data_IF_214460404018
#
_entry.id   IF_214460404018
#
_cell.length_a   1.000
_cell.length_b   1.000
_cell.length_c   1.000
_cell.angle_alpha   90.00
_cell.angle_beta   90.00
_cell.angle_gamma   90.00
#
_symmetry.space_group_name_H-M   'P 1'
#
loop_
_entity.id
_entity.type
_entity.pdbx_description
1 polymer ?
#
# COMPACT_ATOMS: atom_id res chain seq x y z
N UNK A 1 -16.61 -23.58 14.51
CA UNK A 1 -15.73 -22.65 13.77
C UNK A 1 -15.86 -22.89 12.42
N UNK A 2 -15.90 -21.83 11.61
CA UNK A 2 -15.76 -21.97 10.15
C UNK A 2 -14.60 -21.83 9.30
N UNK A 3 -14.58 -23.00 7.94
CA UNK A 3 -13.57 -22.99 7.45
C UNK A 3 -13.54 -21.29 6.85
N UNK A 4 -12.03 -20.72 6.17
CA UNK A 4 -12.13 -19.54 5.65
C UNK A 4 -11.50 -20.28 4.49
N UNK A 5 -11.19 -19.62 3.13
CA UNK A 5 -10.95 -19.77 2.39
C UNK A 5 -10.64 -18.33 1.14
N UNK A 6 -9.41 -17.85 0.89
CA UNK A 6 -9.18 -17.30 -0.11
C UNK A 6 -9.64 -17.82 -1.55
N UNK A 7 -10.63 -16.30 -1.96
CA UNK A 7 -11.39 -16.39 -2.74
C UNK A 7 -10.78 -14.78 -4.38
N UNK A 8 -9.81 -14.12 -3.80
CA UNK A 8 -9.51 -13.45 -4.88
C UNK A 8 -8.58 -13.06 -4.45
N UNK A 9 -7.43 -12.17 -5.32
CA UNK A 9 -5.96 -11.75 -4.88
C UNK A 9 -6.23 -10.80 -5.96
N UNK A 10 -5.75 -9.43 -5.28
CA UNK A 10 -5.19 -8.24 -6.01
C UNK A 10 -4.00 -7.63 -5.39
N UNK A 11 -2.86 -7.41 -6.34
CA UNK A 11 -1.82 -6.88 -6.29
C UNK A 11 -1.23 -5.65 -6.96
N UNK A 12 -0.58 -4.59 -6.77
CA UNK A 12 -0.22 -3.75 -6.77
C UNK A 12 1.43 -3.11 -6.47
N UNK A 13 2.50 -3.64 -6.90
CA UNK A 13 3.86 -3.20 -6.54
C UNK A 13 4.69 -2.88 -8.23
N UNK A 14 6.15 -2.59 -7.53
CA UNK A 14 7.00 -2.25 -8.84
C UNK A 14 7.19 -3.67 -9.58
N UNK A 15 6.75 -5.17 -9.35
CA UNK A 15 7.25 -6.48 -10.07
C UNK A 15 5.50 -6.35 -10.95
N UNK A 16 4.61 -5.77 -10.22
CA UNK A 16 3.40 -6.41 -11.11
C UNK A 16 2.36 -5.46 -10.64
N UNK A 17 1.24 -4.93 -11.55
CA UNK A 17 0.23 -4.31 -11.30
C UNK A 17 -1.33 -5.38 -11.96
N UNK A 18 -1.39 -6.00 -11.08
CA UNK A 18 -3.23 -7.15 -10.93
C UNK A 18 -1.97 -8.68 -10.72
N UNK A 19 -2.67 -9.57 -10.67
CA UNK A 19 -2.26 -10.59 -10.30
C UNK A 19 -1.52 -11.66 -11.20
N UNK A 20 -1.68 -11.37 -12.70
CA UNK A 20 -1.31 -12.28 -13.80
C UNK A 20 0.01 -11.87 -13.91
N UNK A 21 0.43 -10.10 -14.35
CA UNK A 21 1.41 -9.84 -14.04
C UNK A 21 2.34 -10.04 -13.07
N UNK A 22 2.22 -10.17 -11.75
CA UNK A 22 2.66 -10.02 -10.69
C UNK A 22 3.29 -11.87 -10.83
N UNK A 23 2.21 -12.53 -10.98
CA UNK A 23 2.81 -13.51 -10.82
C UNK A 23 3.63 -14.43 -12.04
N UNK A 24 3.93 -13.94 -13.09
CA UNK A 24 5.01 -13.62 -14.78
C UNK A 24 6.42 -13.72 -14.44
N UNK A 25 5.75 -12.52 -13.71
CA UNK A 25 7.18 -11.18 -13.04
C UNK A 25 7.91 -12.04 -12.04
N UNK A 26 7.38 -12.45 -11.26
CA UNK A 26 7.49 -13.33 -10.14
C UNK A 26 8.47 -14.67 -10.30
N UNK A 27 7.77 -15.70 -11.41
CA UNK A 27 8.33 -16.59 -11.33
C UNK A 27 9.50 -16.56 -12.56
N UNK A 28 9.87 -15.68 -13.08
CA UNK A 28 10.56 -15.26 -14.02
C UNK A 28 11.74 -14.72 -13.76
N UNK A 29 11.74 -14.65 -12.21
CA UNK A 29 12.99 -13.52 -11.52
C UNK A 29 13.41 -12.10 -11.92
N UNK A 30 12.11 -11.65 -12.51
CA UNK A 30 12.27 -9.82 -12.74
C UNK A 30 12.28 -9.17 -11.47
N UNK A 31 13.20 -8.34 -11.71
CA UNK A 31 13.46 -7.64 -10.89
C UNK A 31 13.53 -6.13 -10.66
N UNK A 32 12.59 -5.25 -10.05
CA UNK A 32 12.02 -4.26 -9.97
C UNK A 32 12.79 -3.28 -9.49
N UNK A 33 14.08 -3.39 -8.87
CA UNK A 33 14.48 -2.50 -7.78
C UNK A 33 15.83 -1.91 -9.07
N UNK A 34 15.38 -0.35 -9.07
CA UNK A 34 16.12 0.80 -9.09
C UNK A 34 16.47 1.84 -8.55
N UNK A 35 17.02 2.84 -9.39
CA UNK A 35 17.69 3.98 -8.39
C UNK A 35 16.11 4.53 -8.32
N UNK A 36 16.20 5.18 -6.99
CA UNK A 36 15.15 5.87 -6.43
C UNK A 36 14.60 7.24 -7.98
N UNK A 37 14.02 7.67 -8.68
CA UNK A 37 13.25 8.58 -9.32
C UNK A 37 11.93 9.50 -8.69
N UNK A 38 11.35 9.36 -7.92
CA UNK A 38 10.44 10.35 -7.10
C UNK A 38 11.10 11.02 -6.56
N UNK A 39 12.19 11.52 -6.07
CA UNK A 39 12.80 12.29 -5.43
C UNK A 39 14.81 12.25 -5.58
N UNK A 40 15.42 13.28 -5.32
CA UNK A 40 16.47 13.36 -5.35
C UNK A 40 16.82 12.66 -3.97
N UNK A 41 18.22 11.80 -3.92
CA UNK A 41 18.53 10.39 -3.15
C UNK A 41 20.20 11.33 -3.16
N UNK A 42 20.56 11.92 -3.66
CA UNK A 42 22.23 12.66 -3.93
C UNK A 42 22.39 12.57 -2.32
N UNK A 43 23.97 11.79 -1.72
CA UNK A 43 24.06 11.99 -0.58
C UNK A 43 23.63 10.83 0.81
N UNK A 44 22.61 9.88 0.33
CA UNK A 44 22.47 9.15 0.79
C UNK A 44 22.85 7.49 0.63
N UNK A 45 22.78 7.15 0.98
CA UNK A 45 24.27 5.93 1.87
C UNK A 45 23.09 4.73 0.83
N UNK A 46 21.90 4.70 0.56
CA UNK A 46 20.64 4.16 -0.18
C UNK A 46 20.35 4.52 -1.16
N UNK A 47 20.49 4.69 -2.13
CA UNK A 47 19.84 5.48 -3.30
C UNK A 47 18.39 4.26 -4.29
N UNK A 48 18.13 3.46 -3.55
CA UNK A 48 17.69 2.49 -4.68
C UNK A 48 16.24 1.87 -3.99
N UNK A 49 15.30 1.48 -4.78
CA UNK A 49 13.87 1.52 -4.12
C UNK A 49 13.11 0.28 -5.11
N UNK A 50 11.95 -0.34 -5.07
CA UNK A 50 11.02 -0.62 -5.82
C UNK A 50 10.33 0.20 -6.18
N UNK A 51 9.79 1.13 -7.13
CA UNK A 51 8.76 1.15 -7.02
C UNK A 51 7.73 1.04 -8.37
N UNK A 52 6.67 1.66 -7.72
CA UNK A 52 5.32 1.38 -8.93
C UNK A 52 5.54 2.27 -10.02
N UNK A 53 5.76 1.23 -11.42
CA UNK A 53 5.57 2.57 -12.43
C UNK A 53 4.39 3.40 -12.97
N UNK A 54 4.40 4.61 -13.07
CA UNK A 54 3.19 5.15 -13.03
C UNK A 54 2.91 4.97 -14.24
N UNK A 55 3.73 4.71 -15.35
CA UNK A 55 3.18 4.05 -16.93
C UNK A 55 2.11 3.37 -16.79
N UNK A 56 2.25 1.91 -15.96
CA UNK A 56 1.33 0.98 -15.68
C UNK A 56 0.29 1.05 -14.81
N UNK A 57 -0.01 2.69 -14.09
CA UNK A 57 -0.72 2.84 -12.74
C UNK A 57 -1.17 4.12 -12.75
N UNK A 58 -2.66 4.42 -13.08
CA UNK A 58 -3.13 5.25 -13.26
C UNK A 58 -4.05 5.14 -12.15
N UNK A 59 -4.11 6.03 -10.27
CA UNK A 59 -5.49 6.23 -9.53
C UNK A 59 -6.72 6.10 -10.04
N UNK A 60 -6.88 6.84 -10.83
CA UNK A 60 -7.94 7.66 -10.86
C UNK A 60 -9.05 6.66 -12.08
N UNK A 61 -8.12 5.17 -12.78
CA UNK A 61 -9.17 4.61 -12.82
C UNK A 61 -9.96 3.24 -12.36
N UNK A 62 -9.74 2.98 -11.00
CA UNK A 62 -9.83 2.76 -9.96
C UNK A 62 -10.65 2.82 -9.05
N UNK A 63 -10.83 4.63 -9.51
CA UNK A 63 -12.49 5.10 -8.54
C UNK A 63 -13.58 5.38 -9.32
N UNK A 64 -14.69 5.21 -8.54
CA UNK A 64 -16.20 5.45 -8.92
C UNK A 64 -16.31 7.13 -9.03
N UNK A 65 -15.41 7.57 -8.72
CA UNK A 65 -15.48 9.35 -8.59
C UNK A 65 -13.82 9.39 -8.79
N UNK A 66 -13.45 9.82 -10.29
CA UNK A 66 -12.22 10.30 -10.28
C UNK A 66 -11.59 11.44 -9.82
N UNK A 67 -12.56 12.34 -9.47
CA UNK A 67 -11.76 13.28 -8.69
C UNK A 67 -11.38 12.65 -7.10
N UNK A 68 -11.88 11.86 -6.61
CA UNK A 68 -11.21 11.13 -5.40
C UNK A 68 -9.80 11.04 -5.02
N UNK A 69 -9.33 10.57 -6.44
CA UNK A 69 -7.48 10.17 -7.08
C UNK A 69 -6.65 11.74 -6.24
N UNK A 70 -7.13 12.98 -6.33
CA UNK A 70 -6.31 13.66 -5.70
C UNK A 70 -7.05 14.35 -4.17
N UNK A 71 -7.39 13.60 -3.63
CA UNK A 71 -8.21 13.92 -2.29
C UNK A 71 -7.45 12.73 -0.73
N UNK A 72 -6.33 11.58 -1.63
CA UNK A 72 -5.72 10.94 -1.14
C UNK A 72 -4.67 11.05 -1.18
N UNK A 73 -3.64 9.90 -0.41
CA UNK A 73 -2.30 9.74 -0.60
C UNK A 73 -2.22 7.96 -1.64
N UNK A 74 -1.04 8.05 -2.07
CA UNK A 74 -0.65 6.66 -2.64
C UNK A 74 -0.92 5.73 -2.45
N UNK A 75 -0.69 5.30 -0.61
CA UNK A 75 -1.62 4.56 -0.05
C UNK A 75 -2.36 3.69 -0.30
N UNK A 76 -3.98 5.06 -0.13
CA UNK A 76 -4.84 4.46 -0.40
C UNK A 76 -5.33 4.37 -1.81
N UNK A 77 -4.38 5.12 -2.73
CA UNK A 77 -4.59 4.86 -4.09
C UNK A 77 -4.38 3.07 -4.79
N UNK A 78 -3.39 2.51 -4.03
CA UNK A 78 -3.02 1.37 -3.88
C UNK A 78 -4.05 0.22 -3.37
N UNK A 79 -4.79 0.96 -2.34
CA UNK A 79 -5.32 -0.30 -1.36
C UNK A 79 -6.80 -0.41 -2.19
N UNK A 80 -7.30 0.67 -2.50
CA UNK A 80 -8.43 1.31 -3.75
C UNK A 80 -8.31 0.33 -4.88
N UNK A 81 -7.39 0.09 -5.81
CA UNK A 81 -6.98 -0.20 -6.93
C UNK A 81 -6.78 -1.77 -6.56
N UNK A 82 -5.86 -2.18 -5.74
CA UNK A 82 -5.86 -3.60 -5.30
C UNK A 82 -7.16 -4.23 -4.62
N UNK A 83 -7.73 -3.96 -3.79
CA UNK A 83 -9.66 -4.17 -3.29
C UNK A 83 -10.31 -4.88 -4.79
N UNK A 84 -10.20 -3.67 -5.84
CA UNK A 84 -11.03 -3.82 -7.16
C UNK A 84 -10.71 -4.97 -7.64
N UNK A 85 -8.81 -5.41 -8.06
CA UNK A 85 -8.66 -6.65 -8.74
C UNK A 85 -8.71 -7.44 -7.95
N UNK A 86 -9.03 -7.64 -6.53
CA UNK A 86 -9.27 -8.56 -5.70
C UNK A 86 -10.79 -8.83 -6.11
N UNK A 87 -11.56 -8.15 -5.89
CA UNK A 87 -13.01 -8.50 -5.85
C UNK A 87 -13.38 -8.54 -7.44
N UNK A 88 -12.70 -8.14 -8.34
CA UNK A 88 -13.08 -8.94 -10.18
C UNK A 88 -12.37 -10.20 -10.10
N UNK A 89 -11.34 -10.70 -9.48
CA UNK A 89 -10.66 -11.98 -9.46
C UNK A 89 -11.85 -13.15 -8.29
N UNK A 90 -12.04 -12.29 -7.98
CA UNK A 90 -13.11 -13.22 -6.77
C UNK A 90 -14.57 -13.55 -7.42
N UNK A 91 -14.53 -12.78 -8.47
CA UNK A 91 -15.83 -12.72 -9.38
C UNK A 91 -17.13 -12.34 -8.46
N UNK A 92 -16.83 -11.98 -7.27
CA UNK A 92 -17.99 -11.62 -6.58
C UNK A 92 -18.95 -10.43 -6.72
N UNK A 93 -20.38 -10.40 -7.34
CA UNK A 93 -21.33 -9.51 -7.55
C UNK A 93 -21.55 -9.11 -5.97
N UNK A 94 -21.27 -7.68 -5.78
CA UNK A 94 -22.00 -7.40 -4.29
C UNK A 94 -23.03 -6.38 -4.19
N UNK A 95 -23.52 -6.72 -5.48
CA UNK A 95 -24.96 -6.44 -5.66
C UNK A 95 -25.71 -7.28 -5.02
N UNK A 96 -25.36 -8.63 -5.06
CA UNK A 96 -26.12 -9.90 -5.08
C UNK A 96 -25.69 -10.50 -3.65
N UNK A 97 -25.25 -9.84 -2.75
CA UNK A 97 -24.80 -10.23 -1.30
C UNK A 97 -25.09 -9.13 -0.45
N UNK A 98 -25.38 -9.34 0.68
CA UNK A 98 -25.63 -8.26 1.78
C UNK A 98 -24.41 -7.57 2.12
N UNK A 99 -24.20 -7.18 1.98
CA UNK A 99 -23.05 -5.83 2.06
C UNK A 99 -22.66 -5.53 3.69
N UNK A 100 -23.65 -5.95 4.72
CA UNK A 100 -23.41 -5.71 5.90
C UNK A 100 -22.70 -6.86 6.59
N UNK A 101 -22.68 -8.08 6.04
CA UNK A 101 -21.73 -9.16 6.02
C UNK A 101 -20.53 -9.21 5.34
N UNK A 102 -19.70 -7.90 4.46
CA UNK A 102 -18.48 -7.83 4.31
C UNK A 102 -18.39 -6.61 4.46
N UNK A 103 -16.94 -6.88 5.63
CA UNK A 103 -15.77 -6.25 6.26
C UNK A 103 -14.46 -6.27 5.27
N UNK A 104 -14.18 -4.92 5.76
CA UNK A 104 -12.98 -4.66 5.32
C UNK A 104 -11.85 -4.16 6.44
N UNK A 105 -10.54 -5.05 6.19
CA UNK A 105 -9.57 -4.33 7.52
C UNK A 105 -7.34 -4.67 6.51
N UNK A 106 -7.93 -3.52 6.39
CA UNK A 106 -6.59 -3.17 5.43
C UNK A 106 -5.54 -2.45 5.94
N UNK A 107 -4.39 -2.69 6.60
CA UNK A 107 -3.37 -1.43 7.26
C UNK A 107 -2.54 -1.12 6.39
N UNK A 108 -1.84 0.12 7.03
CA UNK A 108 -0.91 0.73 6.26
C UNK A 108 0.29 1.03 7.30
N UNK A 109 1.86 1.11 7.58
CA UNK A 109 2.49 0.72 8.22
C UNK A 109 2.43 2.40 8.82
N UNK A 110 2.84 3.32 8.08
CA UNK A 110 3.28 4.54 8.36
C UNK A 110 1.73 5.65 7.71
N UNK A 111 1.19 4.97 6.89
CA UNK A 111 -0.14 5.81 6.48
C UNK A 111 0.29 6.94 5.06
N UNK A 112 -0.34 8.07 5.02
CA UNK A 112 -0.26 8.30 3.95
C UNK A 112 0.84 9.90 4.38
N UNK A 113 1.58 9.58 4.37
CA UNK A 113 2.80 10.31 4.48
C UNK A 113 3.67 11.56 3.78
N UNK A 114 3.47 10.68 2.41
CA UNK A 114 3.85 12.31 1.21
C UNK A 114 2.56 13.12 1.47
N UNK A 115 1.43 12.63 1.25
CA UNK A 115 0.46 14.01 1.67
C UNK A 115 0.54 15.09 2.98
N UNK A 116 1.73 14.35 4.23
CA UNK A 116 1.69 15.01 5.34
C UNK A 116 2.87 16.00 4.59
N UNK A 117 4.08 15.32 3.93
CA UNK A 117 4.99 16.20 3.76
C UNK A 117 4.90 17.42 2.97
N UNK A 118 3.78 17.05 1.96
CA UNK A 118 3.30 18.26 0.89
C UNK A 118 2.56 19.47 1.74
N UNK A 119 2.02 18.83 2.97
CA UNK A 119 0.83 19.86 3.61
C UNK A 119 2.07 20.25 4.65
N UNK A 120 2.98 19.88 5.08
CA UNK A 120 3.83 20.71 6.65
C UNK A 120 4.87 21.53 5.13
N UNK A 121 5.52 21.31 4.02
CA UNK A 121 5.77 21.92 3.06
C UNK A 121 5.28 23.60 3.13
N UNK A 122 3.51 23.30 2.84
CA UNK A 122 2.35 24.35 2.43
C UNK A 122 1.90 24.62 4.11
N UNK A 123 1.93 24.30 4.92
CA UNK A 123 2.12 24.97 6.39
C UNK A 123 3.57 26.29 6.76
N UNK A 124 4.36 25.92 6.42
CA UNK A 124 5.87 26.57 6.93
C UNK A 124 6.09 27.43 5.85
N UNK A 125 5.55 27.72 4.45
CA UNK A 125 5.92 28.00 2.79
C UNK A 125 4.79 29.44 3.02
N UNK A 126 3.19 28.63 3.43
CA UNK A 126 1.92 29.75 3.15
C UNK A 126 0.96 29.47 4.23
N UNK A 127 1.41 29.34 5.38
CA UNK A 127 0.74 29.31 6.45
C UNK A 127 -0.56 28.81 6.42
N UNK A 128 -1.19 28.55 7.62
CA UNK A 128 -2.08 27.47 7.54
C UNK A 128 -3.31 27.56 7.20
N UNK A 129 -4.16 28.92 6.55
CA UNK A 129 -4.68 28.98 5.90
C UNK A 129 -4.96 28.47 4.36
N UNK A 130 -3.81 27.98 4.18
CA UNK A 130 -3.58 27.39 3.16
C UNK A 130 -3.41 25.64 2.69
N UNK A 131 -3.52 25.38 4.23
CA UNK A 131 -3.83 23.38 4.19
C UNK A 131 -5.07 23.34 3.64
N UNK A 132 -4.34 21.99 3.22
CA UNK A 132 -6.17 21.05 2.51
C UNK A 132 -7.02 20.58 3.20
N UNK A 133 -7.86 20.69 3.35
CA UNK A 133 -9.05 20.42 4.45
C UNK A 133 -8.94 19.14 3.78
N UNK A 134 -8.44 17.92 3.17
CA UNK A 134 -8.12 16.54 2.92
C UNK A 134 -6.72 15.85 3.53
N UNK A 135 -5.97 16.95 4.43
CA UNK A 135 -5.12 16.48 4.73
C UNK A 135 -4.93 15.49 6.04
N UNK A 136 -6.08 15.49 7.03
CA UNK A 136 -6.00 14.18 8.03
C UNK A 136 -6.91 13.03 7.45
N UNK A 137 -8.14 13.18 6.54
CA UNK A 137 -8.46 12.40 5.75
C UNK A 137 -7.26 11.34 5.18
N UNK A 138 -6.58 12.25 4.21
CA UNK A 138 -5.33 11.83 3.47
C UNK A 138 -4.59 10.92 4.25
N UNK A 139 -3.99 11.81 5.46
CA UNK A 139 -2.76 11.18 6.10
C UNK A 139 -2.61 9.57 7.43
N UNK A 140 -4.29 9.59 7.71
CA UNK A 140 -4.34 8.83 8.81
C UNK A 140 -4.25 7.26 8.35
N UNK A 141 -2.91 6.53 9.06
CA UNK A 141 -2.88 5.10 8.72
C UNK A 141 -4.66 4.17 8.24
N UNK A 142 -5.12 4.31 9.06
CA UNK A 142 -6.36 3.62 8.86
C UNK A 142 -7.63 3.95 7.52
N UNK A 143 -7.26 5.48 6.68
CA UNK A 143 -7.91 5.73 5.45
C UNK A 143 -7.82 5.02 4.54
N UNK A 144 -6.83 3.75 4.14
CA UNK A 144 -7.41 2.88 3.20
C UNK A 144 -8.35 1.86 3.17
N UNK A 145 -8.61 1.39 4.51
CA UNK A 145 -9.91 0.84 4.73
C UNK A 145 -11.30 1.27 4.94
N UNK A 146 -10.77 2.46 5.31
CA UNK A 146 -12.44 2.96 5.39
C UNK A 146 -12.59 4.12 4.29
N UNK A 147 -11.93 4.02 3.13
CA UNK A 147 -11.98 4.49 1.48
C UNK A 147 -12.37 3.28 0.99
N UNK A 148 -11.54 1.95 0.69
CA UNK A 148 -12.36 1.08 0.67
C UNK A 148 -13.42 0.49 1.07
N UNK A 149 -13.67 0.47 2.15
CA UNK A 149 -15.60 0.75 2.44
C UNK A 149 -16.65 1.19 1.67
N UNK A 150 -16.29 2.48 2.36
CA UNK A 150 -17.37 3.49 1.22
C UNK A 150 -17.07 2.99 -0.59
N UNK A 151 -15.85 3.10 -0.72
CA UNK A 151 -15.92 2.64 -2.50
C UNK A 151 -16.77 1.70 -2.94
N UNK A 152 -16.69 0.85 -2.62
CA UNK A 152 -17.47 -0.91 -2.41
C UNK A 152 -18.61 -0.62 -1.69
N UNK A 153 -19.32 0.37 -1.04
CA UNK A 153 -20.40 0.11 -0.28
C UNK A 153 -20.21 -1.21 0.78
N UNK A 154 -19.05 -1.63 1.63
CA UNK A 154 -18.85 -2.79 2.47
C UNK A 154 -19.48 -1.90 3.63
N UNK A 155 -20.30 -2.50 4.34
CA UNK A 155 -21.18 -2.32 5.55
C UNK A 155 -20.30 -2.53 6.51
N UNK A 156 -19.95 -3.70 6.73
CA UNK A 156 -19.38 -4.47 7.70
C UNK A 156 -18.26 -3.88 8.52
N UNK A 157 -17.44 -4.26 9.32
CA UNK A 157 -16.26 -3.70 10.33
C UNK A 157 -15.65 -2.79 8.93
N UNK A 158 -14.65 -1.86 9.62
CA UNK A 158 -13.95 -1.22 9.07
C UNK A 158 -13.01 -0.76 9.77
N UNK A 159 -11.68 -1.46 9.63
CA UNK A 159 -10.65 -1.42 10.82
C UNK A 159 -9.16 -1.00 9.68
N UNK A 160 -8.45 -0.06 10.27
CA UNK A 160 -7.05 -0.10 9.81
C UNK A 160 -5.68 -0.33 11.26
N UNK A 161 -5.39 -1.04 10.52
CA UNK A 161 -4.46 -1.69 12.31
C UNK A 161 -3.20 -1.51 11.27
N UNK A 162 -2.12 -0.90 12.49
CA UNK A 162 -0.73 -0.52 12.38
C UNK A 162 0.41 -1.63 13.21
N UNK A 163 1.26 -3.01 12.72
CA UNK A 163 1.88 -3.14 13.42
C UNK A 163 3.26 -3.31 12.42
N UNK A 164 3.62 -1.91 12.24
CA UNK A 164 4.64 -1.99 11.08
C UNK A 164 4.59 -3.12 9.81
N UNK A 165 6.01 -3.60 9.79
CA UNK A 165 6.62 -4.72 8.49
C UNK A 165 5.46 -5.87 8.93
N UNK A 166 4.63 -6.43 10.18
CA UNK A 166 3.96 -7.13 10.56
C UNK A 166 2.06 -7.35 10.18
N UNK A 167 2.14 -5.36 9.43
CA UNK A 167 0.83 -4.90 9.50
C UNK A 167 -0.39 -5.59 8.78
N UNK A 168 0.21 -6.15 7.41
CA UNK A 168 -0.59 -7.05 6.57
C UNK A 168 -0.50 -8.65 7.03
N UNK A 169 -0.02 -9.22 7.35
CA UNK A 169 0.15 -10.51 8.20
C UNK A 169 -1.15 -10.47 9.16
N UNK A 170 -0.95 -9.09 10.18
CA UNK A 170 -1.94 -8.77 11.55
C UNK A 170 -3.68 -9.09 11.04
N UNK A 171 -3.39 -8.02 10.15
CA UNK A 171 -4.67 -8.24 9.32
C UNK A 171 -5.43 -9.04 8.50
N UNK A 172 -5.02 -10.17 8.10
CA UNK A 172 -5.22 -11.17 7.26
C UNK A 172 -6.02 -11.91 8.19
N UNK A 173 -5.15 -11.88 9.64
CA UNK A 173 -5.10 -12.88 10.99
C UNK A 173 -6.32 -12.30 11.85
N UNK A 174 -6.55 -11.01 11.67
CA UNK A 174 -7.92 -10.81 12.26
C UNK A 174 -9.27 -10.96 11.40
N UNK A 175 -8.73 -10.74 10.32
CA UNK A 175 -10.32 -10.83 9.45
C UNK A 175 -10.33 -12.26 8.92
N UNK A 176 -9.34 -13.29 9.11
CA UNK A 176 -9.78 -14.72 8.97
C UNK A 176 -10.84 -15.41 10.71
N UNK A 177 -9.70 -14.63 11.82
CA UNK A 177 -10.95 -14.41 13.11
C UNK A 177 -12.31 -14.13 12.93
N UNK A 178 -12.84 -13.39 12.37
CA UNK A 178 -14.00 -12.60 12.12
C UNK A 178 -14.70 -12.88 11.22
N UNK A 179 -14.07 -14.52 10.22
CA UNK A 179 -14.90 -15.14 9.39
C UNK A 179 -15.02 -16.42 9.99
N UNK A 180 -14.02 -17.02 11.26
CA UNK A 180 -13.71 -18.34 11.75
C UNK A 180 -15.13 -18.39 12.26
N UNK A 181 -15.40 -17.58 13.40
CA UNK A 181 -16.36 -16.83 14.62
C UNK A 181 -18.12 -16.32 13.84
N UNK A 182 -17.87 -16.16 12.66
CA UNK A 182 -19.38 -15.72 11.92
C UNK A 182 -19.68 -15.00 11.96
N UNK A 183 -18.95 -13.55 12.46
CA UNK A 183 -19.47 -12.01 12.75
C UNK A 183 -19.78 -11.60 11.25
N UNK A 184 -18.52 -12.36 10.34
CA UNK A 184 -18.83 -11.90 9.05
C UNK A 184 -18.58 -12.60 7.97
N UNK A 185 -19.39 -12.87 6.17
CA UNK A 185 -19.16 -13.90 5.68
C UNK A 185 -18.07 -13.81 4.37
N UNK A 186 -17.37 -12.41 4.43
CA UNK A 186 -16.70 -11.62 3.24
C UNK A 186 -15.64 -10.81 4.33
N UNK A 187 -14.55 -10.75 4.33
CA UNK A 187 -13.63 -9.82 4.46
C UNK A 187 -12.70 -9.65 3.06
N UNK A 188 -12.53 -8.47 3.00
CA UNK A 188 -11.64 -7.58 2.30
C UNK A 188 -10.46 -7.37 3.39
N UNK A 189 -9.53 -7.79 2.94
CA UNK A 189 -8.31 -7.84 3.85
C UNK A 189 -7.15 -7.24 2.83
N UNK A 190 -5.70 -6.75 3.92
CA UNK A 190 -4.95 -6.60 3.35
C UNK A 190 -3.90 -6.19 3.75
N UNK A 191 -2.84 -5.41 3.46
CA UNK A 191 -2.06 -4.07 3.69
C UNK A 191 -1.41 -3.22 2.12
N UNK A 192 -1.17 -2.17 2.31
CA UNK A 192 -0.87 -0.82 1.81
C UNK A 192 0.11 -0.32 1.89
N UNK A 193 1.56 0.36 1.47
CA UNK A 193 1.91 1.21 1.90
C UNK A 193 2.64 1.84 0.47
N UNK A 194 3.03 3.23 0.97
CA UNK A 194 3.67 4.38 -0.08
C UNK A 194 4.62 5.06 0.46
N UNK A 195 5.52 4.39 1.27
CA UNK A 195 6.86 4.77 2.22
C UNK A 195 8.24 5.23 1.32
N UNK A 196 7.96 4.89 0.02
CA UNK A 196 9.30 5.81 -0.86
C UNK A 196 8.96 6.94 -0.69
N UNK A 197 8.98 7.89 0.14
CA UNK A 197 8.63 9.52 0.35
C UNK A 197 10.15 10.12 0.64
N UNK A 198 10.79 11.57 0.56
CA UNK A 198 11.78 11.87 0.69
C UNK A 198 12.11 12.03 2.61
N UNK A 199 11.02 11.83 3.39
CA UNK A 199 11.54 11.88 4.72
C UNK A 199 11.30 10.66 5.32
N UNK A 200 10.64 9.90 5.03
CA UNK A 200 10.92 8.17 5.17
C UNK A 200 12.08 7.94 4.54
N UNK A 201 12.22 7.95 3.81
CA UNK A 201 13.72 7.22 3.02
C UNK A 201 15.13 8.12 3.61
N UNK A 202 14.97 9.21 3.96
CA UNK A 202 16.06 9.77 4.71
C UNK A 202 15.91 9.38 6.78
N UNK A 203 14.93 8.75 6.56
CA UNK A 203 14.66 8.73 8.35
C UNK A 203 15.16 7.16 8.13
N UNK A 204 14.74 5.99 7.12
CA UNK A 204 15.49 4.97 7.46
C UNK A 204 17.41 4.59 6.96
N UNK A 205 17.64 5.20 6.15
CA UNK A 205 18.69 5.77 5.72
C UNK A 205 19.81 6.28 7.08
N UNK A 206 18.99 7.61 7.93
CA UNK A 206 19.75 7.42 9.16
C UNK A 206 19.42 6.48 10.18
N UNK A 207 19.53 5.68 10.13
CA UNK A 207 18.60 4.36 11.03
C UNK A 207 19.45 3.18 10.44
N UNK A 208 20.28 2.99 9.65
CA UNK A 208 21.29 2.58 8.81
C UNK A 208 20.30 1.09 8.07
N UNK A 209 18.67 1.23 8.10
CA UNK A 209 18.11 0.44 8.28
C UNK A 209 18.23 -0.44 6.40
N UNK A 210 18.65 0.67 5.61
CA UNK A 210 18.20 0.09 3.93
C UNK A 210 19.35 -0.22 3.86
N UNK A 211 19.68 -1.09 2.88
CA UNK A 211 20.90 -1.42 1.82
C UNK A 211 21.75 -0.09 1.20
N UNK A 212 22.99 -0.71 1.39
CA UNK A 212 24.13 0.37 1.65
C UNK A 212 25.48 -0.27 0.66
N UNK A 213 25.95 0.41 -0.40
CA UNK A 213 27.19 -0.37 -1.35
C UNK A 213 26.38 -1.10 -2.62
N UNK A 214 25.19 -0.53 -3.06
CA UNK A 214 24.88 -1.34 -4.62
C UNK A 214 24.15 -0.12 -5.21
N UNK A 215 24.06 1.36 -4.98
CA UNK A 215 23.80 2.22 -6.20
C UNK A 215 23.87 2.11 -6.93
N UNK A 216 25.10 1.71 -7.42
CA UNK A 216 25.78 1.55 -9.05
C UNK A 216 25.63 0.12 -9.42
N UNK A 217 24.73 -0.92 -8.68
CA UNK A 217 24.69 -2.32 -9.26
C UNK A 217 22.55 -2.35 -7.90
N UNK A 218 21.92 -1.41 -8.50
CA UNK A 218 20.47 -1.51 -8.07
C UNK A 218 20.32 -3.40 -8.05
N UNK A 219 20.47 -3.91 -8.76
CA UNK A 219 19.72 -5.43 -8.99
C UNK A 219 19.99 -6.21 -8.22
N UNK A 220 21.14 -5.95 -7.52
CA UNK A 220 22.27 -6.98 -6.43
C UNK A 220 21.94 -6.21 -4.80
N UNK A 221 21.28 -4.77 -4.77
CA UNK A 221 21.08 -4.50 -3.25
C UNK A 221 20.34 -5.46 -2.73
N UNK A 222 19.11 -6.02 -2.98
CA UNK A 222 18.49 -7.16 -2.19
C UNK A 222 18.83 -8.13 -2.72
N UNK A 223 18.96 -8.95 -1.32
CA UNK A 223 19.89 -10.54 -1.38
C UNK A 223 19.55 -10.82 0.06
N UNK A 224 17.93 -11.70 0.60
CA UNK A 224 17.95 -12.06 1.66
C UNK A 224 18.87 -13.21 1.82
N UNK A 225 19.59 -13.75 2.82
CA UNK A 225 20.08 -15.07 3.14
C UNK A 225 21.39 -14.63 3.05
N UNK A 226 22.04 -13.72 2.10
CA UNK A 226 23.52 -13.73 1.42
C UNK A 226 24.53 -13.39 2.59
N UNK A 227 25.48 -13.12 2.37
CA UNK A 227 26.77 -12.90 3.41
C UNK A 227 27.04 -11.41 3.01
N UNK A 228 26.89 -11.21 1.89
CA UNK A 228 27.40 -9.48 1.68
C UNK A 228 25.84 -8.68 1.90
N UNK A 229 24.44 -8.98 2.08
CA UNK A 229 23.32 -8.12 2.56
C UNK A 229 24.04 -6.95 3.47
N UNK A 230 23.25 -5.71 3.06
CA UNK A 230 23.77 -4.70 3.86
C UNK A 230 22.50 -4.11 4.48
N UNK A 231 21.22 -4.39 4.47
CA UNK A 231 20.10 -3.60 4.82
C UNK A 231 18.93 -4.29 3.65
N UNK A 232 17.39 -3.64 4.32
CA UNK A 232 16.85 -4.26 3.56
C UNK A 232 16.29 -2.61 1.91
N UNK A 233 16.16 -3.16 0.94
CA UNK A 233 15.42 -2.35 0.05
C UNK A 233 14.04 -2.10 -0.06
N UNK A 234 13.70 -1.17 0.17
CA UNK A 234 12.22 -0.29 0.18
C UNK A 234 11.18 -0.33 -1.41
N UNK A 235 10.33 -0.77 -0.72
CA UNK A 235 9.13 -0.70 -2.11
C UNK A 235 8.30 -0.35 -1.57
#
# INVERSE_FOLDING_TARGET
>A
TSRVVCTGIGVINGVGVGLEKFWENLISGYNSIDKITKFDVTGMACGIGSEIDKKNFTPSDYYTNKKDANRNDDCTHYAVAATRLAIDDAKIDLHKIDCNKVGTIIGSGIGGLLFLEKEMKTLYEKGHKRISPYLIPAMIANTPAGFVSMEHNLRGISLGMLSACATSGNTIGEAYRYIKYKEYDVMVCGGTEASITPISFAGFNALRALCSGYNDNPKKGCRPFDLKRSGFVMG
#
